data_IF_111878491408
#
_entry.id   IF_111878491408
#
_cell.length_a   1.000
_cell.length_b   1.000
_cell.length_c   1.000
_cell.angle_alpha   90.00
_cell.angle_beta   90.00
_cell.angle_gamma   90.00
#
_symmetry.space_group_name_H-M   'P 1'
#
loop_
_entity.id
_entity.type
_entity.pdbx_description
1 polymer ?
#
# COMPACT_ATOMS: atom_id res chain seq x y z
N UNK A 1 16.27 -26.71 34.80
CA UNK A 1 15.22 -26.46 34.99
C UNK A 1 14.96 -25.30 33.65
N UNK A 2 14.26 -26.00 32.27
CA UNK A 2 14.35 -25.20 30.75
C UNK A 2 13.38 -24.52 31.14
N UNK A 3 12.83 -22.94 30.85
CA UNK A 3 12.38 -22.01 30.95
C UNK A 3 11.68 -22.36 30.08
N UNK A 4 10.07 -22.73 29.73
CA UNK A 4 9.24 -22.64 28.39
C UNK A 4 9.58 -20.96 27.96
N UNK A 5 9.82 -21.08 26.37
CA UNK A 5 10.10 -19.71 25.44
C UNK A 5 8.54 -19.51 25.64
N UNK A 6 7.85 -19.03 26.01
CA UNK A 6 6.32 -18.78 25.31
C UNK A 6 6.62 -18.14 24.10
N UNK A 7 6.26 -18.85 22.82
CA UNK A 7 5.95 -18.43 21.54
C UNK A 7 4.43 -17.60 21.91
N UNK A 8 4.52 -16.79 22.10
CA UNK A 8 3.36 -15.35 21.87
C UNK A 8 2.70 -15.35 19.95
N UNK A 9 2.67 -16.42 20.14
CA UNK A 9 1.62 -16.34 18.35
C UNK A 9 0.12 -15.95 18.67
N UNK A 10 0.40 -14.78 19.40
CA UNK A 10 -0.78 -14.62 19.67
C UNK A 10 -0.73 -12.44 19.93
N UNK A 11 -0.08 -11.61 19.01
CA UNK A 11 0.24 -10.35 19.03
C UNK A 11 -0.96 -9.60 18.75
N UNK A 12 -1.67 -8.94 19.53
CA UNK A 12 -2.58 -7.96 19.69
C UNK A 12 -2.10 -7.28 18.61
N UNK A 13 -2.05 -6.62 17.31
CA UNK A 13 -1.56 -5.81 16.48
C UNK A 13 -1.28 -4.33 17.17
N UNK A 14 0.18 -3.92 17.61
CA UNK A 14 0.38 -2.96 18.35
C UNK A 14 -0.05 -1.80 17.99
N UNK A 15 -1.39 -1.08 18.52
CA UNK A 15 -1.88 -0.19 17.96
C UNK A 15 -0.90 1.23 18.12
N UNK A 16 -0.31 1.05 19.18
CA UNK A 16 1.08 2.09 18.60
C UNK A 16 2.24 2.08 17.51
N UNK A 17 2.21 0.75 17.05
CA UNK A 17 3.01 0.36 15.75
C UNK A 17 2.45 0.99 14.67
N UNK A 18 1.28 0.45 14.48
CA UNK A 18 0.36 0.70 13.89
C UNK A 18 0.61 2.41 13.20
N UNK A 19 -0.13 3.30 14.45
CA UNK A 19 -0.36 4.50 14.31
C UNK A 19 1.25 5.30 13.89
N UNK A 20 2.06 4.94 14.21
CA UNK A 20 3.75 5.61 13.71
C UNK A 20 4.01 5.23 12.42
N UNK A 21 3.40 3.75 12.12
CA UNK A 21 3.58 3.39 10.52
C UNK A 21 2.63 4.62 9.96
N UNK A 22 1.72 4.40 10.12
CA UNK A 22 0.39 5.24 9.39
C UNK A 22 0.70 6.68 9.17
N UNK A 23 1.56 7.38 10.22
CA UNK A 23 1.64 8.57 10.42
C UNK A 23 3.23 8.96 9.41
N UNK A 24 3.81 7.96 9.64
CA UNK A 24 4.98 7.34 8.01
C UNK A 24 4.82 7.68 6.77
N UNK A 25 3.71 6.65 6.57
CA UNK A 25 3.17 6.31 5.52
C UNK A 25 2.25 7.37 4.71
N UNK A 26 1.69 8.20 5.68
CA UNK A 26 1.01 9.70 5.30
C UNK A 26 1.90 10.46 4.53
N UNK A 27 3.07 10.49 4.76
CA UNK A 27 4.16 11.10 4.11
C UNK A 27 4.59 10.74 2.72
N UNK A 28 4.49 9.62 2.32
CA UNK A 28 4.91 9.09 1.34
C UNK A 28 4.07 8.86 -0.01
N UNK A 29 2.43 8.52 0.56
CA UNK A 29 1.57 8.95 -0.19
C UNK A 29 0.68 9.25 -0.38
N UNK A 30 -0.39 10.19 -1.15
CA UNK A 30 -1.20 10.94 -1.25
C UNK A 30 -2.53 10.72 -0.72
N UNK A 31 -2.70 9.90 -0.06
CA UNK A 31 -4.12 9.16 0.28
C UNK A 31 -4.05 8.46 1.74
N UNK A 32 -4.84 8.99 2.74
CA UNK A 32 -5.29 7.64 3.88
C UNK A 32 -5.64 6.33 3.53
N UNK A 33 -6.08 6.00 2.74
CA UNK A 33 -6.36 4.62 1.86
C UNK A 33 -5.44 4.20 1.78
N UNK A 34 -4.43 4.96 1.09
CA UNK A 34 -3.00 4.53 0.56
C UNK A 34 -2.35 4.20 1.30
N UNK A 35 -2.23 4.92 2.56
CA UNK A 35 -1.43 4.67 3.91
C UNK A 35 -1.90 3.59 4.72
N UNK A 36 -2.94 3.39 4.91
CA UNK A 36 -3.77 2.00 5.26
C UNK A 36 -3.23 0.77 4.76
N UNK A 37 -2.74 0.65 3.17
CA UNK A 37 -2.99 -0.34 2.63
C UNK A 37 -1.25 -0.76 2.69
N UNK A 38 -0.58 0.45 2.48
CA UNK A 38 0.86 0.58 2.93
C UNK A 38 1.44 0.13 4.78
N UNK A 39 0.69 0.73 5.46
CA UNK A 39 0.83 0.00 6.67
C UNK A 39 0.46 -1.22 6.92
N UNK A 40 -0.42 -1.70 6.45
CA UNK A 40 -1.00 -3.32 6.40
C UNK A 40 -0.27 -4.20 5.64
N UNK A 41 0.12 -3.95 4.33
CA UNK A 41 1.29 -4.68 3.73
C UNK A 41 2.69 -4.80 4.68
N UNK A 42 2.91 -3.91 4.94
CA UNK A 42 4.45 -3.49 6.18
C UNK A 42 4.07 -4.94 7.24
N UNK A 43 3.22 -4.73 8.19
CA UNK A 43 2.60 -5.16 9.04
C UNK A 43 2.64 -6.88 9.26
N UNK A 44 1.90 -7.59 7.50
CA UNK A 44 1.97 -8.55 7.03
C UNK A 44 3.22 -9.43 6.85
N UNK A 45 4.02 -8.28 6.32
CA UNK A 45 5.43 -9.21 5.92
C UNK A 45 6.21 -9.20 7.26
N UNK A 46 6.44 -8.13 7.99
CA UNK A 46 6.80 -8.94 9.03
C UNK A 46 6.47 -9.51 10.13
N UNK A 47 4.94 -10.08 10.24
CA UNK A 47 4.21 -11.03 10.87
C UNK A 47 5.33 -12.17 10.15
N UNK A 48 5.38 -12.18 8.88
CA UNK A 48 5.56 -13.37 8.23
C UNK A 48 7.38 -14.00 8.61
N UNK A 49 7.98 -12.22 8.39
CA UNK A 49 9.25 -12.71 8.57
C UNK A 49 10.17 -11.76 9.60
N UNK A 50 9.87 -12.14 10.72
CA UNK A 50 10.13 -11.85 12.26
C UNK A 50 12.01 -11.38 12.32
N UNK A 51 12.32 -11.84 11.56
CA UNK A 51 13.87 -11.81 11.29
C UNK A 51 14.17 -10.37 10.81
N UNK A 52 13.47 -9.76 10.20
CA UNK A 52 13.56 -8.71 9.55
C UNK A 52 13.31 -7.45 10.62
N UNK A 53 13.51 -7.96 12.22
CA UNK A 53 13.26 -6.89 13.06
C UNK A 53 14.30 -7.56 13.66
N UNK A 54 15.07 -8.36 13.81
CA UNK A 54 16.08 -8.75 14.52
C UNK A 54 17.43 -7.95 14.63
N UNK A 55 18.08 -7.78 15.05
CA UNK A 55 19.21 -6.95 15.33
C UNK A 55 19.61 -5.50 15.03
N UNK A 56 20.66 -4.76 15.11
CA UNK A 56 20.76 -3.28 14.91
C UNK A 56 20.12 -2.81 14.17
N UNK A 57 19.76 -2.53 13.49
CA UNK A 57 19.26 -2.54 12.17
C UNK A 57 17.88 -2.36 12.08
N UNK A 58 17.27 -2.75 12.61
CA UNK A 58 15.60 -3.10 12.69
C UNK A 58 14.26 -2.04 12.10
N UNK A 59 15.18 -0.67 12.51
CA UNK A 59 14.55 0.45 12.13
C UNK A 59 14.60 0.63 10.73
N UNK A 60 16.06 0.56 10.20
CA UNK A 60 16.61 0.48 8.91
C UNK A 60 15.38 -0.36 7.85
N UNK A 61 15.37 -1.45 8.00
CA UNK A 61 14.72 -2.53 7.56
C UNK A 61 13.36 -2.15 7.47
N UNK A 62 12.36 -1.70 8.49
CA UNK A 62 11.30 -1.66 9.13
C UNK A 62 11.63 -0.30 7.99
N UNK A 63 11.80 1.02 7.63
CA UNK A 63 11.83 1.93 6.86
C UNK A 63 11.45 1.77 5.16
N UNK A 64 12.77 0.83 4.97
CA UNK A 64 13.37 0.23 3.99
C UNK A 64 11.68 -0.24 3.11
N UNK A 65 11.28 -1.30 3.91
CA UNK A 65 10.16 -1.95 3.52
C UNK A 65 8.81 -0.64 3.49
N UNK A 66 8.62 0.17 4.28
CA UNK A 66 7.53 1.29 4.48
C UNK A 66 7.17 1.73 3.34
N UNK A 67 9.28 2.25 2.95
CA UNK A 67 9.03 3.08 1.27
C UNK A 67 9.01 2.20 0.24
N UNK A 68 9.51 1.19 -0.26
CA UNK A 68 9.13 0.13 -0.85
C UNK A 68 7.64 0.28 -1.22
N UNK A 69 7.09 -0.09 -0.18
CA UNK A 69 5.39 -0.29 -0.18
C UNK A 69 4.57 0.86 -0.97
N UNK A 70 4.94 2.31 -0.26
CA UNK A 70 4.95 3.21 -0.59
C UNK A 70 5.21 3.69 -2.25
N UNK A 71 6.09 3.84 -2.02
CA UNK A 71 6.34 3.29 -3.97
C UNK A 71 5.64 2.68 -4.89
N UNK A 72 5.40 1.43 -4.23
CA UNK A 72 4.82 0.46 -5.03
C UNK A 72 3.30 0.88 -5.68
N UNK A 73 2.77 1.56 -4.39
CA UNK A 73 1.15 2.00 -3.98
C UNK A 73 1.28 3.10 -5.23
N UNK A 74 2.30 3.79 -4.99
CA UNK A 74 1.85 5.37 -5.74
C UNK A 74 2.17 4.78 -7.06
N UNK A 75 3.00 3.90 -7.82
CA UNK A 75 3.05 3.82 -8.70
C UNK A 75 1.51 2.88 -9.36
N UNK A 76 1.22 2.30 -8.86
CA UNK A 76 0.08 1.26 -9.16
C UNK A 76 -1.35 2.70 -9.08
N UNK A 77 -1.15 4.10 -8.59
CA UNK A 77 -2.25 4.87 -8.59
C UNK A 77 -1.29 5.85 -9.76
N UNK A 78 -0.45 5.75 -10.25
CA UNK A 78 -0.02 6.59 -11.45
C UNK A 78 -0.45 5.44 -12.42
N UNK A 79 -0.25 4.58 -12.65
CA UNK A 79 -0.92 3.58 -13.44
C UNK A 79 -2.28 3.87 -14.17
N UNK A 80 -3.20 3.71 -12.74
CA UNK A 80 -4.49 3.63 -12.79
C UNK A 80 -4.99 4.97 -13.42
N UNK A 81 -4.51 6.67 -12.77
CA UNK A 81 -4.68 7.50 -13.51
C UNK A 81 -4.23 7.39 -14.69
N UNK A 82 -3.49 7.32 -15.67
CA UNK A 82 -3.42 6.74 -16.66
C UNK A 82 -3.97 6.02 -17.94
N UNK A 83 -4.64 5.01 -17.27
CA UNK A 83 -5.46 4.40 -18.07
C UNK A 83 -6.79 4.42 -18.22
N UNK A 84 -7.34 5.65 -16.70
CA UNK A 84 -8.78 6.89 -17.01
C UNK A 84 -8.74 8.28 -17.75
N UNK A 85 -7.58 8.49 -18.97
CA UNK A 85 -7.18 9.22 -19.57
C UNK A 85 -7.91 8.61 -21.33
N UNK A 86 -8.16 7.59 -21.13
CA UNK A 86 -8.24 7.11 -23.04
C UNK A 86 -9.96 6.56 -22.58
N UNK A 87 -10.99 7.29 -22.05
CA UNK A 87 -12.18 6.92 -22.53
C UNK A 87 -13.03 8.44 -23.00
N UNK A 88 -12.77 9.07 -24.03
CA UNK A 88 -13.89 9.58 -24.65
C UNK A 88 -13.70 10.41 -25.93
N UNK A 89 -13.19 9.35 -26.82
CA UNK A 89 -13.19 9.98 -28.08
C UNK A 89 -13.58 8.87 -29.25
N UNK A 90 -15.11 8.41 -29.18
CA UNK A 90 -15.61 7.41 -30.09
C UNK A 90 -16.73 7.14 -29.79
N UNK A 91 -17.76 8.14 -29.65
CA UNK A 91 -18.99 7.61 -29.75
C UNK A 91 -20.08 9.25 -29.92
N UNK A 92 -19.58 9.53 -31.19
CA UNK A 92 -20.77 10.03 -31.95
C UNK A 92 -20.61 10.10 -33.75
N UNK A 93 -20.96 9.45 -34.37
CA UNK A 93 -21.04 9.61 -36.38
C UNK A 93 -22.13 8.30 -36.19
N UNK A 94 -22.94 8.59 -36.43
CA UNK A 94 -24.23 7.92 -36.79
C UNK A 94 -25.19 8.89 -36.75
N UNK A 95 -25.30 9.16 -37.95
CA UNK A 95 -27.15 10.03 -38.38
C UNK A 95 -26.77 10.62 -39.74
N UNK A 96 -26.79 10.12 -40.87
CA UNK A 96 -27.20 10.44 -42.20
C UNK A 96 -28.78 10.86 -42.14
N UNK A 97 -28.67 11.77 -42.38
CA UNK A 97 -30.57 12.72 -43.28
C UNK A 97 -30.52 12.72 -44.24
N UNK A 98 -29.73 12.27 -45.48
CA UNK A 98 -31.05 12.33 -46.87
C UNK A 98 -32.57 12.77 -46.78
N UNK A 99 -32.83 13.64 -47.27
CA UNK A 99 -34.24 14.63 -47.98
C UNK A 99 -33.85 14.95 -49.19
N UNK A 100 -34.10 13.91 -50.07
CA UNK A 100 -34.27 14.77 -51.65
C UNK A 100 -36.17 15.11 -51.41
N UNK A 101 -36.34 15.72 -52.33
CA UNK A 101 -37.51 16.52 -53.29
C UNK A 101 -38.34 17.55 -52.16
#
# INVERSE_FOLDING_TARGET
MSVPLSHSSDTPQDPQLRALLRVWAGKLVDSDAAADRVVQRTINIICDNPELLDGARMNEALFALLRRHAFDENDLGASRQSKGSVSTIGRALGGETIKSK
#
